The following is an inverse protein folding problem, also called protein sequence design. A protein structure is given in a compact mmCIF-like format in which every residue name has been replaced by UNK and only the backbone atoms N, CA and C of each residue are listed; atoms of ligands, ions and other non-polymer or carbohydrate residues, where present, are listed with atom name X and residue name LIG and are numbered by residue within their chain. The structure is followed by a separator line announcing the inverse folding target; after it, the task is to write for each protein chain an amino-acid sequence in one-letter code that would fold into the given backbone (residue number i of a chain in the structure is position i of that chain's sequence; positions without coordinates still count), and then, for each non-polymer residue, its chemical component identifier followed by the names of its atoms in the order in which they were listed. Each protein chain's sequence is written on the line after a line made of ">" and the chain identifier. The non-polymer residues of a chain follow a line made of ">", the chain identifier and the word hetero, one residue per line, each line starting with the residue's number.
data_IF_540055961907
#
_entry.id   IF_540055961907
#
_cell.length_a   1.000
_cell.length_b   1.000
_cell.length_c   1.000
_cell.angle_alpha   90.00
_cell.angle_beta   90.00
_cell.angle_gamma   90.00
#
_symmetry.space_group_name_H-M   'P 1'
#
loop_
_entity.id
_entity.type
_entity.pdbx_description
1 polymer ?
#
# COMPACT_ATOMS: atom_id res chain seq x y z
N UNK A 1 1.92 9.35 4.14
CA UNK A 1 1.13 8.11 3.04
C UNK A 1 0.78 8.91 1.80
N UNK A 2 0.95 8.45 0.43
CA UNK A 2 0.69 9.31 -0.21
C UNK A 2 -0.51 8.68 -0.85
N UNK A 3 -1.88 8.94 -0.63
CA UNK A 3 -2.87 7.86 -1.16
C UNK A 3 -3.57 8.63 -2.27
N UNK A 4 -4.29 7.86 -3.39
CA UNK A 4 -5.00 7.85 -4.65
C UNK A 4 -5.73 7.58 -4.86
N UNK A 5 -7.12 8.39 -4.52
CA UNK A 5 -8.52 7.69 -5.29
C UNK A 5 -9.01 7.07 -6.38
N UNK A 6 -9.29 6.19 -7.08
CA UNK A 6 -9.63 5.50 -7.96
C UNK A 6 -10.79 4.90 -8.06
N UNK A 7 -11.98 5.72 -9.10
CA UNK A 7 -13.50 5.47 -9.03
C UNK A 7 -13.14 4.04 -10.23
N UNK A 8 -12.70 3.61 -10.48
CA UNK A 8 -12.34 2.37 -11.30
C UNK A 8 -10.68 1.82 -11.68
N UNK A 9 -10.53 0.55 -11.44
CA UNK A 9 -8.82 -0.44 -11.94
C UNK A 9 -9.34 -0.51 -13.02
N UNK A 10 -8.18 -0.65 -13.60
CA UNK A 10 -8.21 -1.18 -15.47
C UNK A 10 -6.54 -2.19 -15.06
N UNK A 11 -7.32 -3.58 -15.01
CA UNK A 11 -6.02 -4.57 -15.09
C UNK A 11 -5.44 -4.36 -16.35
N UNK A 12 -3.95 -4.20 -16.41
CA UNK A 12 -2.87 -4.49 -17.41
C UNK A 12 -1.47 -4.90 -17.08
N UNK A 13 -0.45 -4.81 -17.65
CA UNK A 13 1.23 -5.48 -17.21
C UNK A 13 1.50 -5.06 -15.55
N UNK A 14 1.03 -3.52 -15.17
CA UNK A 14 1.44 -3.02 -14.35
C UNK A 14 0.37 -2.98 -12.98
N UNK A 15 -1.10 -3.85 -13.44
CA UNK A 15 -2.17 -3.50 -12.19
C UNK A 15 -3.12 -5.12 -12.35
N UNK A 16 -2.70 -6.27 -11.47
CA UNK A 16 -2.71 -7.27 -11.56
C UNK A 16 -4.50 -7.49 -10.96
N UNK A 17 -5.46 -8.18 -10.87
CA UNK A 17 -6.44 -8.70 -9.68
C UNK A 17 -5.58 -9.96 -9.27
N UNK A 18 -5.77 -9.88 -7.72
CA UNK A 18 -6.01 -10.70 -7.17
C UNK A 18 -7.15 -11.16 -6.05
N UNK A 19 -7.42 -11.82 -6.19
CA UNK A 19 -8.44 -12.77 -4.98
C UNK A 19 -8.08 -13.00 -3.96
N UNK A 20 -8.40 -12.41 -2.89
CA UNK A 20 -8.40 -12.80 -1.53
C UNK A 20 -9.91 -12.67 -0.92
N UNK A 21 -9.40 -13.93 0.52
CA UNK A 21 -10.60 -14.16 0.96
C UNK A 21 -10.58 -12.68 1.73
N UNK A 22 -12.27 -12.84 2.83
CA UNK A 22 -12.38 -11.60 3.72
C UNK A 22 -11.49 -11.83 4.46
N UNK A 23 -11.00 -12.91 5.68
CA UNK A 23 -9.80 -12.44 6.86
C UNK A 23 -8.58 -12.18 5.93
N UNK A 24 -8.22 -12.82 4.82
CA UNK A 24 -6.86 -12.17 4.08
C UNK A 24 -7.19 -10.19 4.17
N UNK A 25 -8.36 -10.62 3.60
CA UNK A 25 -8.37 -8.53 3.19
C UNK A 25 -8.87 -7.80 4.84
N UNK A 26 -9.19 -8.34 5.52
CA UNK A 26 -9.03 -7.81 7.47
C UNK A 26 -7.73 -7.36 7.72
N UNK A 27 -7.04 -8.18 7.40
CA UNK A 27 -5.75 -8.59 8.02
C UNK A 27 -4.49 -7.20 7.26
N UNK A 28 -5.16 -7.42 5.64
CA UNK A 28 -4.34 -6.20 4.78
C UNK A 28 -5.07 -4.72 5.67
N UNK A 29 -6.69 -4.71 6.06
CA UNK A 29 -6.60 -3.37 5.97
C UNK A 29 -6.04 -3.00 7.45
N UNK A 30 -5.96 -4.10 8.34
CA UNK A 30 -5.13 -4.07 10.07
C UNK A 30 -4.05 -3.21 9.64
N UNK A 31 -3.05 -3.82 8.75
CA UNK A 31 -1.80 -3.87 8.16
C UNK A 31 -1.49 -2.31 7.82
N UNK A 32 -2.44 -2.24 6.84
CA UNK A 32 -2.47 -0.27 6.61
C UNK A 32 -2.82 0.46 7.51
N UNK A 33 -4.25 0.28 7.98
CA UNK A 33 -4.00 0.92 9.33
C UNK A 33 -3.40 1.68 10.27
N UNK A 34 -2.50 0.49 10.71
CA UNK A 34 -1.45 0.67 11.28
C UNK A 34 -0.10 1.12 10.92
N UNK A 35 0.15 1.60 10.13
CA UNK A 35 1.01 2.72 9.18
C UNK A 35 0.93 3.95 9.27
N UNK A 36 -0.45 4.26 9.55
CA UNK A 36 -0.82 5.88 9.64
C UNK A 36 -0.68 6.08 10.81
N UNK A 37 -0.17 7.43 11.27
CA UNK A 37 -0.62 7.89 12.54
C UNK A 37 -1.95 8.42 12.60
N UNK A 38 -2.59 8.40 13.77
CA UNK A 38 -4.16 9.16 14.09
C UNK A 38 -3.93 10.03 15.29
N UNK A 39 -4.60 11.45 15.16
CA UNK A 39 -4.68 12.16 16.02
C UNK A 39 -5.82 11.62 17.15
N UNK A 40 -5.97 12.32 18.44
CA UNK A 40 -6.60 11.63 19.85
C UNK A 40 -7.57 11.30 19.77
N UNK A 41 -8.73 11.65 18.34
CA UNK A 41 -9.63 10.84 18.57
C UNK A 41 -9.62 9.52 17.36
N UNK A 42 -8.78 9.15 17.34
CA UNK A 42 -8.40 8.01 16.01
C UNK A 42 -8.39 8.20 14.48
N UNK A 43 -8.29 10.09 14.51
CA UNK A 43 -8.84 9.81 12.66
C UNK A 43 -7.42 10.25 12.15
N UNK A 44 -7.21 9.26 10.79
CA UNK A 44 -6.25 9.85 10.28
C UNK A 44 -5.72 11.66 9.87
N UNK A 45 -4.19 11.76 10.67
CA UNK A 45 -4.24 13.17 10.26
C UNK A 45 -3.37 13.30 8.74
N UNK A 46 -4.40 14.48 8.37
CA UNK A 46 -4.05 15.07 6.87
C UNK A 46 -3.37 16.12 6.90
N UNK A 47 -2.61 15.71 5.57
CA UNK A 47 -1.13 16.85 5.51
C UNK A 47 -1.95 17.84 4.41
N UNK A 48 -2.06 18.93 4.79
CA UNK A 48 -2.45 19.76 3.64
C UNK A 48 -1.41 20.28 3.03
N UNK A 49 -1.31 19.88 1.82
CA UNK A 49 0.09 20.23 0.57
C UNK A 49 -0.35 20.74 -0.61
N UNK A 50 0.23 21.26 -1.46
CA UNK A 50 0.14 21.56 -2.85
C UNK A 50 1.13 20.65 -3.47
N UNK A 51 1.52 19.98 -3.02
CA UNK A 51 2.51 18.69 -3.52
C UNK A 51 1.67 17.24 -4.25
N UNK A 52 0.67 17.58 -4.41
CA UNK A 52 -0.44 16.89 -4.77
C UNK A 52 -0.79 16.90 -6.25
N UNK A 53 -0.56 15.66 -7.30
CA UNK A 53 -0.77 15.50 -8.81
C UNK A 53 -2.11 15.72 -9.71
N UNK A 54 -2.85 15.50 -9.06
CA UNK A 54 -4.25 15.79 -8.89
C UNK A 54 -5.38 15.81 -7.75
N UNK A 55 -6.75 16.07 -8.53
CA UNK A 55 -7.61 16.43 -7.11
C UNK A 55 -8.53 15.01 -6.52
N UNK A 56 -7.68 13.99 -6.73
CA UNK A 56 -7.98 12.47 -6.15
C UNK A 56 -6.54 12.04 -5.27
N UNK A 57 -5.08 13.19 -5.51
CA UNK A 57 -4.50 12.60 -4.22
C UNK A 57 -4.42 13.46 -2.66
N UNK A 58 -4.20 12.57 -1.92
CA UNK A 58 -4.01 13.27 -0.50
C UNK A 58 -2.89 13.05 0.08
N UNK A 59 -2.17 13.38 1.11
CA UNK A 59 -1.44 13.25 2.17
C UNK A 59 -1.76 13.14 3.29
N UNK A 60 -0.73 12.19 3.87
CA UNK A 60 -1.36 11.79 5.41
C UNK A 60 -0.65 11.26 6.28
N UNK A 61 -0.02 11.60 7.03
CA UNK A 61 0.84 11.63 8.23
C UNK A 61 1.06 9.86 8.21
N UNK A 62 2.37 9.41 8.78
CA UNK A 62 2.49 8.00 8.80
C UNK A 62 3.80 7.39 9.44
N UNK A 63 3.15 6.33 10.13
CA UNK A 63 4.52 5.79 10.95
C UNK A 63 5.71 4.91 9.51
N UNK A 64 6.95 5.67 10.19
CA UNK A 64 8.59 4.93 9.49
C UNK A 64 8.69 6.60 8.35
N UNK A 65 9.97 6.21 8.26
CA UNK A 65 11.04 6.91 7.52
C UNK A 65 11.38 5.92 6.58
N UNK A 66 11.14 6.28 5.26
CA UNK A 66 11.79 5.97 3.89
C UNK A 66 13.48 5.86 4.07
N UNK A 67 13.46 4.63 4.04
CA UNK A 67 15.40 4.24 4.12
C UNK A 67 15.53 3.18 2.77
N UNK A 68 17.08 3.23 1.89
CA UNK A 68 16.85 2.21 1.32
C UNK A 68 16.78 0.56 1.37
N UNK A 69 16.82 0.53 2.53
CA UNK A 69 15.96 -0.94 2.82
C UNK A 69 14.45 -0.91 3.12
N UNK A 70 13.89 -0.04 3.23
CA UNK A 70 12.78 0.01 3.63
C UNK A 70 12.03 1.12 2.49
N UNK A 71 11.78 0.40 1.26
CA UNK A 71 11.16 1.46 0.21
C UNK A 71 9.42 0.85 0.05
N UNK A 72 8.62 1.70 -1.45
CA UNK A 72 7.48 1.63 -1.47
C UNK A 72 7.31 0.07 -1.72
N UNK A 73 8.59 -0.78 -2.84
CA UNK A 73 8.09 -2.30 -3.07
C UNK A 73 8.05 -3.00 -1.45
N UNK A 74 9.08 -2.68 -0.87
CA UNK A 74 8.94 -3.89 0.26
C UNK A 74 7.87 -3.16 1.21
N UNK A 75 6.85 -2.10 1.08
CA UNK A 75 6.27 -1.96 2.18
C UNK A 75 4.88 -2.49 1.82
N UNK A 76 4.66 -2.37 0.32
CA UNK A 76 4.04 -3.46 -0.24
C UNK A 76 3.70 -4.94 -0.13
N UNK A 77 4.93 -5.28 -0.15
CA UNK A 77 5.55 -6.92 -0.48
C UNK A 77 4.92 -7.39 1.14
N UNK A 78 5.47 -6.49 2.29
CA UNK A 78 4.81 -6.54 3.63
C UNK A 78 3.25 -6.73 3.96
N UNK A 79 2.49 -6.10 2.99
CA UNK A 79 1.35 -5.60 3.07
C UNK A 79 0.55 -6.89 2.58
N UNK A 80 1.30 -7.58 1.34
CA UNK A 80 1.03 -9.26 0.67
C UNK A 80 1.03 -10.42 2.05
N UNK A 81 2.56 -10.09 2.73
CA UNK A 81 2.62 -10.97 3.69
C UNK A 81 1.94 -10.96 5.01
N UNK A 82 1.48 -9.64 5.61
CA UNK A 82 0.21 -9.14 6.60
C UNK A 82 -1.14 -10.19 5.96
N UNK A 83 -1.38 -10.02 4.79
CA UNK A 83 -2.52 -10.41 4.09
C UNK A 83 -2.72 -11.45 4.00
N UNK A 84 -1.32 -12.68 4.04
CA UNK A 84 -1.26 -14.47 4.04
C UNK A 84 -1.35 -14.18 2.34
N UNK A 85 -0.74 -13.55 1.68
CA UNK A 85 -0.68 -13.90 0.37
C UNK A 85 0.49 -13.71 -0.11
N UNK A 86 0.64 -14.38 -1.41
CA UNK A 86 2.15 -14.97 -2.07
C UNK A 86 3.06 -13.23 -1.82
N UNK A 87 4.22 -13.02 -1.35
CA UNK A 87 5.27 -12.14 -1.27
C UNK A 87 6.76 -12.49 -1.41
N UNK A 88 7.72 -11.79 -2.42
CA UNK A 88 8.85 -12.09 -2.57
C UNK A 88 9.44 -11.80 -1.73
N UNK A 89 10.83 -12.86 -1.93
CA UNK A 89 11.93 -12.60 -0.95
C UNK A 89 13.11 -11.56 -1.21
N UNK A 90 12.66 -10.90 -2.25
CA UNK A 90 13.03 -10.21 -2.97
C UNK A 90 12.61 -8.63 -3.27
N UNK A 91 12.45 -7.93 -2.66
CA UNK A 91 11.36 -6.61 -3.07
C UNK A 91 12.19 -5.48 -3.56
N UNK A 92 13.31 -4.86 -3.75
CA UNK A 92 14.04 -4.19 -4.17
C UNK A 92 13.67 -3.58 -5.48
N UNK A 93 12.65 -4.53 -6.30
CA UNK A 93 11.99 -3.79 -7.50
C UNK A 93 10.99 -4.05 -7.43
N UNK A 94 9.92 -4.27 -8.39
CA UNK A 94 8.16 -4.44 -8.33
C UNK A 94 7.91 -5.42 -9.37
N UNK A 95 9.10 -5.93 -9.75
CA UNK A 95 9.59 -7.36 -10.70
C UNK A 95 9.07 -8.71 -9.80
N UNK A 96 9.85 -8.51 -8.37
CA UNK A 96 9.96 -9.79 -7.44
C UNK A 96 8.27 -9.93 -7.27
N UNK A 97 7.38 -8.88 -6.78
CA UNK A 97 6.36 -9.38 -6.31
C UNK A 97 5.34 -9.63 -7.62
N UNK A 98 5.72 -8.87 -9.09
CA UNK A 98 4.87 -9.05 -10.07
C UNK A 98 4.81 -10.59 -10.55
N UNK A 99 6.24 -10.59 -10.31
CA UNK A 99 6.51 -12.00 -10.88
C UNK A 99 5.60 -13.14 -10.25
N UNK A 100 5.10 -13.52 -9.09
CA UNK A 100 4.04 -14.33 -8.46
C UNK A 100 2.88 -14.32 -8.56
N UNK A 101 2.10 -13.18 -9.83
CA UNK A 101 0.67 -13.08 -10.02
C UNK A 101 0.75 -12.76 -11.33
N UNK A 102 2.10 -13.03 -12.50
CA UNK A 102 1.51 -12.85 -13.38
C UNK A 102 1.87 -13.98 -13.77
N UNK A 103 -0.01 -14.79 -14.82
CA UNK A 103 0.69 -15.92 -15.42
C UNK A 103 1.30 -15.93 -16.65
#
# INVERSE_FOLDING_TARGET
>A
MHCTYYEKMYENQNCIKIEITENQYKNLIQYIDNKFDKDKNGNYIFIDTDAVYGNNDAFYEAKGTYSFMYTCNTWANYGLKAAGQKYALWSATDFGIFRHYRK
#
